data_IF_277504683402
#
_entry.id   IF_277504683402
#
_cell.length_a   1.000
_cell.length_b   1.000
_cell.length_c   1.000
_cell.angle_alpha   90.00
_cell.angle_beta   90.00
_cell.angle_gamma   90.00
#
_symmetry.space_group_name_H-M   'P 1'
#
loop_
_entity.id
_entity.type
_entity.pdbx_description
1 polymer ?
#
# COMPACT_ATOMS: atom_id res chain seq x y z
N UNK A 1 26.36 17.26 26.10
CA UNK A 1 25.16 15.94 26.43
C UNK A 1 24.08 16.82 26.21
N UNK A 2 23.63 18.05 26.65
CA UNK A 2 22.79 18.83 26.56
C UNK A 2 22.33 18.91 24.80
N UNK A 3 23.01 19.34 23.99
CA UNK A 3 22.61 20.00 22.65
C UNK A 3 21.74 18.46 22.01
N UNK A 4 22.07 17.82 22.19
CA UNK A 4 21.98 16.18 21.49
C UNK A 4 20.11 15.81 22.13
N UNK A 5 20.44 16.19 23.64
CA UNK A 5 18.80 16.05 24.19
C UNK A 5 17.94 17.22 24.03
N UNK A 6 18.42 17.68 23.55
CA UNK A 6 17.64 19.47 22.95
C UNK A 6 16.90 19.27 21.62
N UNK A 7 17.78 18.52 20.88
CA UNK A 7 17.45 18.75 19.23
C UNK A 7 16.34 17.13 19.30
N UNK A 8 17.00 16.63 20.31
CA UNK A 8 15.46 15.08 20.54
C UNK A 8 14.50 15.71 20.83
N UNK A 9 14.28 16.54 22.02
CA UNK A 9 12.81 16.70 22.06
C UNK A 9 12.08 17.59 21.27
N UNK A 10 12.89 18.59 20.39
CA UNK A 10 12.36 19.36 19.47
C UNK A 10 11.68 18.57 18.30
N UNK A 11 12.48 17.89 17.73
CA UNK A 11 12.36 16.77 16.81
C UNK A 11 10.74 15.83 17.27
N UNK A 12 10.73 15.36 18.40
CA UNK A 12 9.77 14.30 18.99
C UNK A 12 8.44 15.29 19.10
N UNK A 13 8.73 17.09 19.60
CA UNK A 13 7.48 17.73 19.57
C UNK A 13 7.32 18.14 18.02
N UNK A 14 7.98 17.86 16.87
CA UNK A 14 7.74 18.63 15.51
C UNK A 14 7.22 17.16 15.08
N UNK A 15 7.42 15.87 15.38
CA UNK A 15 6.50 14.53 14.84
C UNK A 15 5.37 14.52 14.89
N UNK A 16 5.27 15.02 16.60
CA UNK A 16 3.93 14.55 17.42
C UNK A 16 2.95 16.04 16.41
N UNK A 17 3.54 17.03 16.30
CA UNK A 17 2.29 18.49 15.68
C UNK A 17 2.25 17.64 13.95
N UNK A 18 2.71 17.37 13.24
CA UNK A 18 2.99 16.81 12.38
C UNK A 18 1.91 15.18 12.04
N UNK A 19 1.70 14.68 13.20
CA UNK A 19 0.81 13.32 13.11
C UNK A 19 -0.40 14.30 13.77
N UNK A 20 -0.85 15.26 14.20
CA UNK A 20 -1.66 16.03 14.77
C UNK A 20 -2.15 16.51 13.15
N UNK A 21 -1.50 17.27 12.65
CA UNK A 21 -1.64 17.55 11.26
C UNK A 21 -2.48 16.61 10.15
N UNK A 22 -2.16 15.52 10.38
CA UNK A 22 -2.87 13.99 9.89
C UNK A 22 -3.95 14.00 10.18
N UNK A 23 -3.97 13.58 11.49
CA UNK A 23 -5.66 13.48 11.89
C UNK A 23 -6.63 14.88 11.90
N UNK A 24 -5.76 15.36 11.92
CA UNK A 24 -6.94 17.11 11.41
C UNK A 24 -7.53 17.13 10.08
N UNK A 25 -6.49 17.03 9.50
CA UNK A 25 -6.89 17.22 7.80
C UNK A 25 -7.87 15.80 7.48
N UNK A 26 -7.99 14.58 8.52
CA UNK A 26 -8.85 13.76 8.49
C UNK A 26 -10.11 13.71 8.62
N UNK A 27 -10.36 14.55 9.70
CA UNK A 27 -11.87 14.72 10.14
C UNK A 27 -12.38 14.77 9.28
N UNK A 28 -12.97 15.97 8.32
CA UNK A 28 -14.21 16.71 7.34
C UNK A 28 -14.12 15.58 6.72
N UNK A 29 -12.86 14.51 6.11
CA UNK A 29 -13.13 13.40 4.99
C UNK A 29 -14.04 12.49 5.50
N UNK A 30 -13.27 12.35 7.34
CA UNK A 30 -14.40 10.99 7.62
C UNK A 30 -15.50 11.39 8.32
N UNK A 31 -15.94 12.73 8.21
CA UNK A 31 -17.39 13.27 8.66
C UNK A 31 -17.91 12.94 7.15
N UNK A 32 -17.27 13.29 5.89
CA UNK A 32 -17.89 13.30 4.73
C UNK A 32 -18.40 11.67 4.25
N UNK A 33 -17.41 11.00 4.86
CA UNK A 33 -17.52 9.36 4.63
C UNK A 33 -18.62 9.08 4.87
N UNK A 34 -18.71 9.41 6.15
CA UNK A 34 -19.69 8.64 7.14
C UNK A 34 -20.98 8.86 6.72
N UNK A 35 -21.62 10.67 6.55
CA UNK A 35 -22.84 11.00 6.00
C UNK A 35 -22.75 10.21 4.17
N UNK A 36 -22.01 9.99 3.56
CA UNK A 36 -22.39 9.39 2.52
C UNK A 36 -22.87 7.98 2.52
N UNK A 37 -21.92 7.36 3.69
CA UNK A 37 -22.24 5.59 3.71
C UNK A 37 -24.05 5.38 4.57
N UNK A 38 -24.41 6.21 5.71
CA UNK A 38 -25.63 6.83 6.06
C UNK A 38 -26.63 6.72 5.17
N UNK A 39 -26.32 7.97 4.17
CA UNK A 39 -27.76 8.30 3.21
C UNK A 39 -27.70 7.33 2.12
N UNK A 40 -26.95 6.22 2.10
CA UNK A 40 -27.16 5.52 1.20
C UNK A 40 -27.56 4.08 2.06
N UNK A 41 -27.36 3.70 2.78
CA UNK A 41 -27.70 2.75 3.63
C UNK A 41 -29.24 2.85 4.22
N UNK A 42 -29.54 4.38 3.95
CA UNK A 42 -31.43 4.57 4.56
C UNK A 42 -32.22 5.02 3.46
N UNK A 43 -31.40 5.54 2.15
CA UNK A 43 -32.21 5.91 0.62
C UNK A 43 -31.78 5.48 -0.53
N UNK A 44 -30.95 4.23 -0.42
CA UNK A 44 -30.60 3.28 -1.28
C UNK A 44 -29.43 4.35 -2.29
N UNK A 45 -30.20 5.61 -3.11
CA UNK A 45 -29.89 6.26 -3.90
C UNK A 45 -29.47 7.84 -3.26
N UNK A 46 -28.49 8.27 -3.62
CA UNK A 46 -27.20 9.72 -3.40
C UNK A 46 -26.72 10.06 -4.24
N UNK A 47 -27.28 11.08 -5.00
CA UNK A 47 -26.68 12.13 -6.03
C UNK A 47 -25.14 12.46 -5.63
N UNK A 48 -24.30 11.86 -6.62
CA UNK A 48 -22.88 11.42 -6.90
C UNK A 48 -22.40 10.40 -6.01
N UNK A 49 -22.98 9.75 -5.28
CA UNK A 49 -22.49 8.65 -4.60
C UNK A 49 -23.11 6.87 -5.48
N UNK A 50 -22.34 6.46 -5.44
CA UNK A 50 -22.22 5.25 -6.13
C UNK A 50 -21.44 3.94 -5.09
N UNK A 51 -22.46 2.74 -5.35
CA UNK A 51 -21.89 2.12 -4.35
C UNK A 51 -20.76 0.48 -5.62
N UNK A 52 -20.13 0.79 -5.38
CA UNK A 52 -19.37 0.13 -7.09
C UNK A 52 -19.03 -1.63 -6.59
N UNK A 53 -18.95 -1.55 -5.66
CA UNK A 53 -18.73 -3.24 -5.06
C UNK A 53 -19.06 -3.54 -3.64
N UNK A 54 -19.34 -4.69 -3.28
CA UNK A 54 -19.38 -5.69 -2.17
C UNK A 54 -18.65 -6.87 -1.71
N UNK A 55 -18.87 -6.90 -0.68
CA UNK A 55 -18.33 -8.52 -0.43
C UNK A 55 -16.46 -8.80 -0.61
N UNK A 56 -16.68 -10.04 -1.05
CA UNK A 56 -15.03 -10.78 -1.68
C UNK A 56 -15.40 -10.09 -2.80
N UNK A 57 -16.13 -9.07 -3.82
CA UNK A 57 -15.50 -8.74 -5.13
C UNK A 57 -14.95 -7.75 -5.59
N UNK A 58 -14.94 -6.98 -4.11
CA UNK A 58 -14.13 -5.73 -3.72
C UNK A 58 -12.92 -5.46 -5.29
N UNK A 59 -12.26 -6.50 -4.42
CA UNK A 59 -11.00 -6.40 -5.21
C UNK A 59 -10.69 -6.37 -6.26
N UNK A 60 -11.46 -7.58 -7.29
CA UNK A 60 -11.23 -7.77 -8.40
C UNK A 60 -12.61 -6.44 -9.10
N UNK A 61 -13.72 -5.72 -8.59
CA UNK A 61 -14.26 -4.69 -9.14
C UNK A 61 -13.30 -3.76 -9.18
N UNK A 62 -12.38 -3.25 -8.31
CA UNK A 62 -11.55 -1.64 -7.79
C UNK A 62 -10.59 -2.56 -9.32
N UNK A 63 -9.57 -3.46 -9.20
CA UNK A 63 -9.00 -4.17 -10.46
C UNK A 63 -9.54 -3.49 -11.93
N UNK A 64 -10.42 -4.38 -11.82
CA UNK A 64 -10.97 -4.21 -13.21
C UNK A 64 -10.86 -2.78 -13.83
N UNK A 65 -11.91 -1.62 -12.71
CA UNK A 65 -12.08 -0.30 -12.90
C UNK A 65 -10.54 0.17 -13.39
N UNK A 66 -9.51 -0.17 -12.77
CA UNK A 66 -8.40 0.74 -12.42
C UNK A 66 -7.55 0.68 -14.06
N UNK A 67 -7.47 0.13 -14.94
CA UNK A 67 -7.61 -0.10 -16.14
C UNK A 67 -7.84 1.28 -16.96
N UNK A 68 -9.06 2.07 -16.32
CA UNK A 68 -9.42 3.31 -17.42
C UNK A 68 -8.80 4.28 -16.76
N UNK A 69 -8.46 4.73 -15.15
CA UNK A 69 -7.46 5.22 -14.68
C UNK A 69 -6.30 6.09 -15.19
N UNK A 70 -6.20 7.37 -15.31
CA UNK A 70 -4.91 8.60 -15.44
C UNK A 70 -4.14 8.88 -14.19
N UNK A 71 -4.94 9.20 -13.07
CA UNK A 71 -4.36 9.33 -11.92
C UNK A 71 -4.88 8.82 -10.92
N UNK A 72 -4.29 8.31 -9.83
CA UNK A 72 -4.57 7.60 -8.76
C UNK A 72 -3.50 8.62 -7.69
N UNK A 73 -3.81 8.77 -6.82
CA UNK A 73 -3.53 8.92 -5.41
C UNK A 73 -4.20 8.18 -4.29
N UNK A 74 -3.45 7.12 -3.72
CA UNK A 74 -3.98 5.77 -2.78
C UNK A 74 -3.44 6.10 -1.23
N UNK A 75 -4.40 5.89 -0.59
CA UNK A 75 -3.99 5.65 0.97
C UNK A 75 -4.55 4.29 0.91
N UNK A 76 -3.98 3.73 1.72
CA UNK A 76 -4.05 1.52 2.29
C UNK A 76 -3.38 1.68 3.73
N UNK A 77 -4.28 1.35 4.19
CA UNK A 77 -4.41 1.08 5.99
C UNK A 77 -3.90 -0.37 6.14
N UNK A 78 -3.91 -1.36 5.59
CA UNK A 78 -3.16 -2.33 6.07
C UNK A 78 -2.95 -2.96 4.46
N UNK A 79 -2.15 -3.91 4.91
CA UNK A 79 -1.66 -4.96 3.83
C UNK A 79 -0.55 -6.23 3.73
N UNK A 80 -1.22 -7.07 3.63
CA UNK A 80 -0.96 -8.75 3.83
C UNK A 80 -0.66 -9.29 3.01
N UNK A 81 0.81 -9.96 2.82
CA UNK A 81 1.21 -9.96 1.53
C UNK A 81 0.32 -10.20 -0.02
N UNK A 82 -0.69 -11.22 0.52
CA UNK A 82 -1.62 -11.82 -0.34
C UNK A 82 -2.18 -11.16 -1.32
N UNK A 83 -2.91 -9.68 -0.64
CA UNK A 83 -2.94 -8.80 -1.02
C UNK A 83 -2.01 -8.02 -2.35
N UNK A 84 -1.19 -7.55 -1.89
CA UNK A 84 0.42 -6.90 -2.17
C UNK A 84 0.55 -7.88 -3.80
N UNK A 85 0.92 -9.26 -3.47
CA UNK A 85 1.08 -10.11 -4.35
C UNK A 85 0.19 -9.94 -5.66
N UNK A 86 -1.41 -10.19 -5.35
CA UNK A 86 -2.86 -9.89 -6.16
C UNK A 86 -2.90 -8.33 -6.59
N UNK A 87 -2.32 -7.28 -6.28
CA UNK A 87 -3.00 -6.48 -6.56
C UNK A 87 -1.55 -5.51 -7.15
N UNK A 88 -0.15 -6.10 -7.15
CA UNK A 88 0.93 -5.75 -7.91
C UNK A 88 1.23 -5.45 -9.13
N UNK A 89 1.09 -6.88 -10.11
CA UNK A 89 0.70 -6.99 -11.54
C UNK A 89 -0.15 -6.45 -12.12
N UNK A 90 -1.16 -6.08 -11.52
CA UNK A 90 -1.93 -4.80 -12.01
C UNK A 90 -1.92 -3.50 -11.89
N UNK A 91 -1.15 -2.82 -11.08
CA UNK A 91 -0.52 -1.89 -10.76
C UNK A 91 0.52 -1.79 -12.05
N UNK A 92 1.35 -2.45 -11.99
CA UNK A 92 2.79 -2.55 -12.90
C UNK A 92 2.36 -2.31 -14.30
N UNK A 93 1.36 -3.00 -14.66
CA UNK A 93 0.33 -3.12 -15.84
C UNK A 93 -0.31 -1.51 -16.58
N UNK A 94 -1.22 -1.15 -15.31
CA UNK A 94 -1.74 -0.06 -15.31
C UNK A 94 -0.84 1.38 -15.28
N UNK A 95 0.59 1.27 -14.75
CA UNK A 95 1.71 1.90 -15.01
C UNK A 95 2.37 2.01 -16.33
N UNK A 96 2.65 0.53 -16.83
CA UNK A 96 2.78 1.04 -18.18
C UNK A 96 1.85 1.32 -18.81
N UNK A 97 0.75 1.24 -18.69
CA UNK A 97 -0.38 2.11 -19.75
C UNK A 97 -0.42 3.39 -19.46
N UNK A 98 0.21 3.98 -18.46
CA UNK A 98 0.83 5.48 -18.27
C UNK A 98 -0.11 6.11 -17.05
N UNK A 99 -0.87 5.15 -16.28
CA UNK A 99 -1.13 5.46 -15.08
C UNK A 99 0.09 6.51 -14.44
N UNK A 100 -0.67 7.95 -13.88
CA UNK A 100 0.05 8.87 -13.17
C UNK A 100 -0.03 7.69 -11.65
N UNK A 101 0.55 7.17 -10.41
CA UNK A 101 0.03 6.28 -9.59
C UNK A 101 0.85 7.02 -8.17
N UNK A 102 0.35 7.12 -7.18
CA UNK A 102 1.46 7.29 -6.25
C UNK A 102 0.34 6.67 -5.10
N UNK A 103 0.98 5.70 -4.46
CA UNK A 103 0.13 4.57 -3.48
C UNK A 103 1.03 4.95 -2.21
N UNK A 104 0.15 5.12 -1.16
CA UNK A 104 0.52 5.59 0.39
C UNK A 104 0.57 4.25 1.49
N UNK A 105 1.41 3.36 1.86
CA UNK A 105 0.80 2.33 2.59
C UNK A 105 1.14 2.92 3.94
N UNK A 106 -0.03 2.65 5.15
CA UNK A 106 -0.09 2.56 6.48
C UNK A 106 1.25 1.99 6.82
N UNK A 107 2.44 2.21 7.56
CA UNK A 107 3.28 1.78 7.90
C UNK A 107 3.56 0.81 9.51
N UNK A 108 2.42 1.03 10.64
CA UNK A 108 1.87 0.53 11.12
C UNK A 108 0.83 -0.96 10.83
N UNK A 109 0.11 -0.94 9.47
CA UNK A 109 -0.66 -1.83 9.40
C UNK A 109 -0.56 -2.97 8.38
N UNK A 110 1.19 -2.89 7.83
CA UNK A 110 1.69 -3.75 6.90
C UNK A 110 2.41 -4.82 7.97
N UNK A 111 2.31 -5.95 7.10
CA UNK A 111 3.43 -7.51 7.48
C UNK A 111 4.51 -7.06 7.37
N UNK A 112 5.82 -7.64 8.16
CA UNK A 112 6.99 -7.06 7.53
C UNK A 112 7.22 -7.66 5.95
N UNK A 113 7.19 -8.63 5.84
CA UNK A 113 6.88 -8.70 4.71
C UNK A 113 6.39 -8.45 3.47
N UNK A 114 5.19 -8.35 3.57
CA UNK A 114 4.40 -7.15 2.59
C UNK A 114 5.41 -5.75 2.55
N UNK A 115 5.36 -5.40 3.66
CA UNK A 115 6.70 -4.04 3.37
C UNK A 115 7.86 -4.54 2.53
N UNK A 116 8.44 -5.43 2.74
CA UNK A 116 9.79 -5.54 1.51
C UNK A 116 9.31 -6.13 0.38
N UNK A 117 8.08 -6.33 -0.04
CA UNK A 117 7.63 -6.55 -1.35
C UNK A 117 7.69 -5.43 -1.97
N UNK A 118 6.76 -4.24 -1.27
CA UNK A 118 6.53 -3.20 -1.82
C UNK A 118 7.82 -1.78 -2.11
N UNK A 119 9.12 -1.86 -1.08
CA UNK A 119 10.19 -1.39 -1.10
C UNK A 119 10.82 -1.83 -2.30
N UNK A 120 10.42 -3.10 -2.22
CA UNK A 120 11.40 -3.45 -3.77
C UNK A 120 10.86 -3.01 -5.21
N UNK A 121 10.29 -2.32 -5.16
CA UNK A 121 9.41 -1.20 -6.25
C UNK A 121 10.31 -0.47 -6.47
N UNK A 122 10.41 -0.16 -8.16
CA UNK A 122 11.85 1.05 -8.04
C UNK A 122 11.13 2.09 -9.30
N UNK A 123 10.11 2.30 -9.44
CA UNK A 123 9.02 3.55 -10.24
C UNK A 123 9.01 4.41 -9.59
N UNK A 124 9.47 4.67 -7.87
CA UNK A 124 8.62 5.87 -6.83
C UNK A 124 7.22 5.73 -6.85
N UNK A 125 6.32 4.78 -7.03
CA UNK A 125 5.17 5.00 -7.17
C UNK A 125 4.38 4.59 -5.56
N UNK A 126 5.60 3.76 -4.98
CA UNK A 126 5.09 3.72 -3.47
C UNK A 126 5.89 4.30 -2.35
N UNK A 127 4.74 4.83 -1.29
CA UNK A 127 5.74 5.46 -0.46
C UNK A 127 4.71 5.01 0.46
N UNK A 128 5.42 5.08 2.22
CA UNK A 128 4.88 4.61 3.51
C UNK A 128 4.78 5.95 4.20
N UNK A 129 4.24 5.84 5.18
CA UNK A 129 3.48 6.74 6.25
C UNK A 129 2.46 6.36 6.90
N UNK A 130 2.03 7.49 8.02
CA UNK A 130 0.75 7.39 8.53
C UNK A 130 -0.53 7.40 8.40
N UNK A 131 -1.24 6.05 7.73
CA UNK A 131 -2.90 6.60 7.54
C UNK A 131 -3.92 5.92 8.43
N UNK A 132 -4.73 6.70 8.20
CA UNK A 132 -5.59 6.21 8.91
C UNK A 132 -7.24 6.31 8.51
N UNK A 133 -7.58 6.22 7.15
CA UNK A 133 -8.18 6.15 6.33
C UNK A 133 -8.10 5.22 4.79
N UNK A 134 -8.29 4.19 4.39
CA UNK A 134 -8.36 3.55 3.02
C UNK A 134 -8.78 4.45 2.39
N UNK A 135 -8.30 5.38 0.94
CA UNK A 135 -9.03 6.00 -0.29
C UNK A 135 -7.93 6.10 -1.10
N UNK A 136 -8.97 6.10 -2.38
CA UNK A 136 -8.31 6.06 -3.42
C UNK A 136 -8.51 7.53 -4.25
N UNK A 137 -8.19 9.01 -4.55
CA UNK A 137 -8.65 9.77 -5.01
C UNK A 137 -8.29 9.20 -7.03
N UNK A 138 -9.23 9.67 -7.35
CA UNK A 138 -9.26 9.06 -9.07
C UNK A 138 -9.11 10.29 -10.10
N UNK A 139 -8.26 10.34 -10.90
CA UNK A 139 -8.62 11.28 -11.91
C UNK A 139 -8.96 12.86 -11.94
N UNK A 140 -8.37 13.06 -10.17
CA UNK A 140 -8.57 14.07 -9.67
C UNK A 140 -10.01 14.58 -9.91
N UNK A 141 -11.08 13.55 -9.95
CA UNK A 141 -12.98 14.01 -9.81
C UNK A 141 -13.33 13.20 -8.79
N UNK A 142 -12.57 12.27 -8.84
CA UNK A 142 -13.71 11.14 -7.38
C UNK A 142 -12.94 10.78 -6.69
N UNK A 143 -13.17 10.47 -5.62
CA UNK A 143 -13.13 9.75 -4.15
C UNK A 143 -13.57 7.77 -3.89
N UNK A 144 -12.60 7.35 -4.24
CA UNK A 144 -13.30 6.32 -3.50
C UNK A 144 -13.21 5.86 -2.14
N UNK A 145 -14.03 5.38 -1.50
CA UNK A 145 -13.66 5.25 0.42
C UNK A 145 -14.46 4.02 0.34
N UNK A 146 -14.56 3.68 1.77
CA UNK A 146 -15.08 2.37 2.40
C UNK A 146 -16.41 3.03 2.47
N UNK A 147 -17.74 2.12 1.72
CA UNK A 147 -19.11 2.41 2.05
C UNK A 147 -19.99 1.93 3.06
N UNK A 148 -21.19 1.77 3.49
CA UNK A 148 -21.85 1.22 4.26
C UNK A 148 -21.43 -0.42 4.57
N UNK A 149 -22.18 -0.79 5.71
CA UNK A 149 -22.45 -2.82 5.76
C UNK A 149 -23.48 -2.55 4.98
N UNK A 150 -23.99 -3.15 3.75
CA UNK A 150 -24.75 -4.02 2.64
C UNK A 150 -25.11 -5.26 3.01
N UNK A 151 -26.15 -5.97 3.23
CA UNK A 151 -26.66 -7.48 3.70
C UNK A 151 -25.65 -7.86 4.24
N UNK A 152 -25.25 -7.77 5.85
CA UNK A 152 -23.79 -7.88 6.38
C UNK A 152 -22.82 -7.45 5.43
N UNK A 153 -22.39 -7.02 4.40
CA UNK A 153 -21.15 -7.42 3.72
C UNK A 153 -20.60 -5.81 3.74
N UNK A 154 -18.94 -5.63 3.52
CA UNK A 154 -18.68 -4.49 3.29
C UNK A 154 -18.82 -3.79 2.27
N UNK A 155 -18.45 -2.60 1.86
CA UNK A 155 -18.83 -2.19 0.58
C UNK A 155 -17.67 -1.03 0.26
N UNK A 156 -17.67 -0.83 -1.09
CA UNK A 156 -16.55 0.18 -1.48
C UNK A 156 -17.79 1.42 -2.15
N UNK A 157 -17.79 2.47 -2.19
CA UNK A 157 -18.45 3.88 -2.66
C UNK A 157 -17.27 4.68 -3.53
N UNK A 158 -17.86 4.89 -4.65
CA UNK A 158 -17.37 6.23 -5.37
C UNK A 158 -18.05 7.46 -5.16
N UNK A 159 -17.65 8.31 -4.80
CA UNK A 159 -17.51 10.17 -4.33
C UNK A 159 -17.88 10.82 -5.04
N UNK A 160 -18.05 11.75 -5.70
CA UNK A 160 -17.92 12.25 -6.80
C UNK A 160 -18.55 14.17 -6.69
N UNK A 161 -18.74 14.28 -5.64
CA UNK A 161 -19.24 15.82 -4.79
C UNK A 161 -17.18 16.72 -4.17
N UNK A 162 -17.58 17.82 -4.65
CA UNK A 162 -16.86 18.44 -4.70
C UNK A 162 -16.05 18.93 -3.65
N UNK A 163 -17.21 19.01 -2.34
CA UNK A 163 -16.53 18.99 -1.10
C UNK A 163 -15.26 17.64 -0.41
N UNK A 164 -16.30 17.16 -0.97
CA UNK A 164 -15.50 15.14 -0.37
C UNK A 164 -14.25 15.10 -0.69
N UNK A 165 -13.89 15.66 -2.62
CA UNK A 165 -12.95 15.70 -3.09
C UNK A 165 -11.96 17.10 -2.73
N UNK A 166 -12.00 17.84 -2.17
CA UNK A 166 -11.64 18.61 -1.27
C UNK A 166 -10.44 17.93 0.07
N UNK A 167 -11.82 17.76 0.51
CA UNK A 167 -11.50 17.04 2.23
C UNK A 167 -10.60 16.07 1.92
N UNK A 168 -10.64 15.25 1.01
CA UNK A 168 -9.34 13.71 0.27
C UNK A 168 -8.20 14.18 -0.19
N UNK A 169 -8.21 15.61 -1.05
CA UNK A 169 -7.11 16.19 -1.16
C UNK A 169 -6.18 16.92 -0.34
N UNK A 170 -7.12 17.52 0.87
CA UNK A 170 -6.61 18.01 2.00
C UNK A 170 -5.79 16.42 3.01
N UNK A 171 -6.57 15.82 2.82
CA UNK A 171 -5.78 14.73 3.97
C UNK A 171 -4.80 13.93 3.08
N UNK A 172 -4.91 13.55 2.05
CA UNK A 172 -3.62 13.07 1.09
C UNK A 172 -2.37 14.41 1.27
N UNK A 173 -2.43 15.76 0.99
CA UNK A 173 -1.46 16.37 1.30
C UNK A 173 -0.45 16.40 2.56
N UNK A 174 -1.55 16.11 3.72
CA UNK A 174 -0.80 16.29 5.19
C UNK A 174 -0.37 14.72 5.18
N UNK A 175 -0.73 13.87 4.80
CA UNK A 175 -0.03 12.00 4.74
C UNK A 175 1.45 12.42 3.79
N UNK A 176 1.20 12.57 2.73
CA UNK A 176 2.53 13.01 1.64
C UNK A 176 3.74 13.64 2.15
N UNK A 177 3.24 14.47 3.36
CA UNK A 177 4.22 15.31 4.26
C UNK A 177 4.84 15.00 4.88
N UNK A 178 4.61 13.49 5.56
CA UNK A 178 4.86 12.61 6.57
C UNK A 178 5.43 11.42 6.01
N UNK A 179 5.56 11.41 4.50
CA UNK A 179 5.84 10.03 4.07
C UNK A 179 7.13 10.07 3.13
N UNK A 180 7.69 8.88 3.39
CA UNK A 180 9.10 8.28 2.57
C UNK A 180 8.86 7.28 1.11
N UNK A 181 9.56 7.70 0.61
CA UNK A 181 10.26 6.67 -0.46
C UNK A 181 10.09 4.95 -0.12
N UNK A 182 9.37 4.34 -0.36
CA UNK A 182 9.33 2.84 -0.14
C UNK A 182 10.43 2.28 -0.27
N UNK A 183 11.10 2.58 -1.36
CA UNK A 183 12.45 2.60 -1.91
C UNK A 183 13.65 2.54 -1.12
N UNK A 184 13.52 3.63 0.22
CA UNK A 184 14.59 3.83 0.99
C UNK A 184 14.24 3.73 2.54
N UNK A 185 13.35 2.26 2.25
CA UNK A 185 13.27 1.66 4.05
C UNK A 185 14.26 0.80 3.76
N UNK A 186 14.73 1.17 5.39
CA UNK A 186 16.42 0.39 5.24
C UNK A 186 15.72 -0.69 5.96
N UNK A 187 15.07 -1.76 6.20
CA UNK A 187 13.75 -2.66 6.60
C UNK A 187 14.62 -3.50 5.62
N UNK A 188 15.33 -3.30 4.74
CA UNK A 188 15.36 -4.16 3.76
C UNK A 188 17.01 -4.64 3.70
N UNK A 189 17.51 -6.15 3.62
CA UNK A 189 19.15 -6.35 4.47
C UNK A 189 20.03 -6.01 3.11
N UNK A 190 21.07 -5.56 3.83
CA UNK A 190 21.73 -4.72 3.27
C UNK A 190 22.54 -4.82 1.89
N UNK A 191 22.59 -6.64 1.96
CA UNK A 191 23.60 -7.38 0.82
C UNK A 191 22.90 -7.45 -0.50
N UNK A 192 21.70 -7.67 -0.05
CA UNK A 192 20.35 -8.27 -1.20
C UNK A 192 20.41 -7.23 -2.36
N UNK A 193 20.62 -6.86 -3.79
CA UNK A 193 19.73 -6.21 -4.59
C UNK A 193 18.43 -6.15 -4.56
N UNK A 194 17.42 -4.76 -4.61
CA UNK A 194 16.00 -5.07 -4.91
C UNK A 194 15.17 -6.34 -5.30
N UNK A 195 16.18 -6.91 -6.59
CA UNK A 195 15.13 -7.76 -6.38
C UNK A 195 15.10 -8.69 -6.15
N UNK A 196 16.17 -9.02 -5.39
CA UNK A 196 16.41 -10.18 -4.40
C UNK A 196 16.22 -10.04 -3.18
N UNK A 197 15.64 -9.10 -2.28
CA UNK A 197 15.23 -8.59 -1.44
C UNK A 197 13.79 -8.81 -1.30
N UNK A 198 12.74 -8.73 -2.69
CA UNK A 198 11.59 -9.04 -2.80
C UNK A 198 12.11 -10.75 -2.75
N UNK A 199 12.81 -11.61 -3.71
CA UNK A 199 12.87 -13.08 -4.00
C UNK A 199 12.49 -13.64 -2.21
N UNK A 200 13.81 -12.91 -1.33
CA UNK A 200 14.23 -13.33 -0.04
C UNK A 200 12.61 -13.40 1.22
N UNK A 201 11.52 -12.27 0.35
CA UNK A 201 10.69 -12.16 0.66
C UNK A 201 9.10 -13.33 0.71
N UNK A 202 9.29 -13.35 -0.61
CA UNK A 202 8.42 -14.84 -1.15
C UNK A 202 9.20 -15.94 -0.73
N UNK A 203 10.40 -16.46 -0.55
CA UNK A 203 10.71 -17.53 -0.02
C UNK A 203 10.68 -17.77 1.07
N UNK A 204 10.48 -16.61 2.12
CA UNK A 204 10.38 -16.90 3.28
C UNK A 204 8.84 -17.34 3.71
N UNK A 205 7.76 -16.92 2.83
CA UNK A 205 6.17 -17.19 2.57
C UNK A 205 5.82 -18.98 1.79
N UNK A 206 7.69 -19.84 1.39
CA UNK A 206 6.96 -20.71 1.24
C UNK A 206 6.72 -20.78 -0.84
N UNK A 207 6.86 -20.24 -1.25
CA UNK A 207 6.02 -19.60 -2.69
C UNK A 207 7.25 -20.42 -3.10
N UNK A 208 6.39 -21.28 -4.55
CA UNK A 208 7.55 -21.91 -5.38
C UNK A 208 8.37 -21.00 -6.39
N UNK A 209 8.59 -21.07 -7.26
CA UNK A 209 9.70 -20.39 -7.88
C UNK A 209 8.49 -19.74 -9.65
N UNK A 210 7.86 -20.52 -10.00
CA UNK A 210 6.52 -20.01 -10.89
C UNK A 210 5.65 -18.59 -10.56
N UNK A 211 5.52 -19.30 -8.71
CA UNK A 211 5.04 -17.82 -8.18
C UNK A 211 5.36 -17.02 -7.85
N UNK A 212 6.72 -17.05 -7.54
CA UNK A 212 7.24 -16.36 -7.90
C UNK A 212 8.17 -15.31 -8.98
N UNK A 213 8.10 -15.56 -10.08
CA UNK A 213 8.29 -15.65 -10.82
C UNK A 213 7.15 -14.76 -11.55
N UNK A 214 6.07 -15.26 -11.62
CA UNK A 214 4.39 -14.33 -12.11
C UNK A 214 4.20 -12.96 -11.03
N UNK A 215 4.80 -13.47 -9.51
CA UNK A 215 4.94 -12.14 -8.87
C UNK A 215 5.73 -10.95 -9.10
N UNK A 216 6.94 -11.57 -9.61
CA UNK A 216 7.86 -10.33 -9.68
C UNK A 216 7.65 -10.20 -11.72
N UNK A 217 6.89 -10.45 -12.43
CA UNK A 217 7.18 -10.27 -13.91
C UNK A 217 8.57 -10.58 -14.52
N UNK A 218 9.07 -11.45 -14.05
CA UNK A 218 10.27 -12.37 -14.62
C UNK A 218 10.23 -13.79 -14.78
N UNK A 219 11.03 -14.30 -15.60
CA UNK A 219 11.22 -15.29 -16.00
C UNK A 219 11.39 -16.22 -15.08
N UNK A 220 11.15 -17.98 -14.72
CA UNK A 220 11.48 -18.41 -13.85
C UNK A 220 13.09 -18.69 -13.85
N UNK A 221 13.55 -19.00 -14.78
CA UNK A 221 14.93 -18.60 -14.99
C UNK A 221 15.47 -18.10 -14.20
N UNK A 222 15.19 -16.92 -14.31
CA UNK A 222 15.90 -15.18 -13.90
C UNK A 222 15.46 -16.04 -12.23
N UNK A 223 14.51 -16.15 -11.59
CA UNK A 223 14.34 -16.59 -10.14
C UNK A 223 15.14 -17.41 -9.88
N UNK A 224 15.18 -18.51 -10.36
CA UNK A 224 16.46 -19.42 -10.24
C UNK A 224 17.63 -19.23 -9.43
N UNK A 225 18.20 -18.80 -10.91
CA UNK A 225 18.99 -17.63 -11.39
C UNK A 225 19.37 -16.95 -9.77
N UNK A 226 18.68 -15.77 -9.28
CA UNK A 226 18.87 -14.96 -8.20
C UNK A 226 18.76 -15.90 -6.62
N UNK A 227 17.36 -16.73 -6.80
CA UNK A 227 17.64 -17.79 -5.76
C UNK A 227 19.23 -18.45 -5.34
N UNK A 228 19.72 -19.12 -6.09
CA UNK A 228 20.77 -19.27 -6.03
C UNK A 228 22.40 -18.57 -6.17
N UNK A 229 22.27 -17.11 -5.93
CA UNK A 229 22.61 -16.29 -5.69
C UNK A 229 22.81 -16.15 -4.72
N UNK A 230 21.40 -15.62 -3.87
CA UNK A 230 21.13 -16.13 -2.66
C UNK A 230 21.57 -17.08 -1.34
N UNK A 231 21.19 -18.37 -2.10
CA UNK A 231 21.82 -19.15 -1.49
C UNK A 231 23.04 -19.68 -1.21
N UNK A 232 24.20 -19.00 -2.23
CA UNK A 232 25.37 -19.04 -2.20
C UNK A 232 26.06 -17.67 -0.73
N UNK A 233 24.86 -16.50 -1.03
CA UNK A 233 25.64 -15.38 0.00
C UNK A 233 24.86 -15.73 1.59
N UNK A 234 23.93 -16.79 1.17
CA UNK A 234 23.56 -17.19 2.44
C UNK A 234 24.42 -18.62 3.47
N UNK A 235 25.37 -18.99 2.75
CA UNK A 235 25.77 -19.78 2.91
C UNK A 235 24.77 -21.04 2.96
N UNK A 236 24.13 -21.34 2.37
CA UNK A 236 22.93 -22.70 2.38
C UNK A 236 23.01 -23.25 1.05
N UNK A 237 22.51 -24.29 1.09
CA UNK A 237 22.67 -25.59 0.35
C UNK A 237 21.22 -26.16 -0.40
N UNK A 238 20.81 -26.03 0.06
CA UNK A 238 19.21 -25.90 -0.19
C UNK A 238 18.04 -24.76 -0.49
N UNK A 239 17.20 -24.82 -1.09
CA UNK A 239 15.91 -24.02 -1.15
C UNK A 239 14.98 -23.56 0.20
N UNK A 240 15.21 -24.80 0.60
CA UNK A 240 14.46 -24.82 2.35
C UNK A 240 15.09 -24.19 3.26
N UNK A 241 16.57 -24.68 3.12
CA UNK A 241 17.13 -24.20 4.03
C UNK A 241 17.13 -22.40 4.01
N UNK A 242 17.35 -21.55 2.93
CA UNK A 242 17.10 -20.57 1.89
C UNK A 242 15.91 -19.82 2.90
N UNK A 243 14.55 -20.66 2.60
CA UNK A 243 13.41 -19.63 2.99
C UNK A 243 13.26 -19.72 4.70
N UNK A 244 13.72 -20.82 5.36
CA UNK A 244 14.12 -20.62 6.92
C UNK A 244 15.52 -19.66 6.99
N UNK A 245 16.21 -19.63 6.72
CA UNK A 245 16.81 -18.30 7.00
C UNK A 245 16.45 -17.08 6.52
N UNK A 246 15.60 -17.20 5.95
CA UNK A 246 15.25 -15.93 5.23
C UNK A 246 14.00 -15.48 6.08
N UNK A 247 13.04 -16.75 6.63
CA UNK A 247 12.47 -16.40 7.74
C UNK A 247 13.36 -15.66 8.76
N UNK A 248 13.83 -16.34 9.41
CA UNK A 248 14.32 -16.29 10.71
C UNK A 248 15.00 -14.57 10.54
N UNK A 249 15.32 -14.39 9.45
CA UNK A 249 16.02 -12.65 9.11
C UNK A 249 14.75 -11.71 8.97
N UNK A 250 13.01 -11.98 8.68
CA UNK A 250 11.80 -11.28 8.75
C UNK A 250 11.56 -11.06 10.31
N UNK A 251 11.96 -12.19 11.34
CA UNK A 251 11.02 -12.27 12.55
C UNK A 251 11.78 -11.19 13.81
N UNK A 252 13.32 -10.82 13.26
CA UNK A 252 14.73 -10.04 13.87
C UNK A 252 13.88 -8.59 13.77
#
# INVERSE_FOLDING_TARGET
>A
MDDVRSRSLTQRTQDIERRQCVLDALVPLQVARSRCAERLATKGDVEGVDVVATGGEISDAVMARSRAWRHLRSIQMDGGVERVQRSMPNNRSCLSDGLDMVSIWDEGGLEPAARRLISGEDDGSYRFSIGHLEMKIIDKRQVMLQGPTLDGAASVMVVRRPEVLAAAVRYWRAVVALSHAAADDETAPVVASRRQQRIVSLLAQDLCDDAIADCLGVSVRTVRSDIATLMRALGVRSRFAAGVKCQALMDD
#
